data_IF_871475989052
#
_entry.id   IF_871475989052
#
_cell.length_a   1.000
_cell.length_b   1.000
_cell.length_c   1.000
_cell.angle_alpha   90.00
_cell.angle_beta   90.00
_cell.angle_gamma   90.00
#
_symmetry.space_group_name_H-M   'P 1'
#
loop_
_entity.id
_entity.type
_entity.pdbx_description
1 polymer ?
#
# COMPACT_ATOMS: atom_id res chain seq x y z
N UNK A 1 -13.40 -0.59 -12.81
CA UNK A 1 -13.48 -1.70 -11.46
C UNK A 1 -13.33 -0.69 -9.76
N UNK A 2 -13.94 -0.54 -9.22
CA UNK A 2 -13.57 -0.01 -7.91
C UNK A 2 -12.42 -0.94 -6.99
N UNK A 3 -11.05 -0.36 -6.89
CA UNK A 3 -10.29 -1.24 -6.16
C UNK A 3 -10.56 -1.54 -4.62
N UNK A 4 -10.46 -2.65 -4.35
CA UNK A 4 -11.14 -3.62 -3.42
C UNK A 4 -9.58 -3.81 -2.56
N UNK A 5 -9.73 -3.30 -1.22
CA UNK A 5 -8.73 -3.02 -0.38
C UNK A 5 -8.35 -4.98 -0.05
N UNK A 6 -7.08 -5.53 0.10
CA UNK A 6 -7.13 -7.21 0.59
C UNK A 6 -6.60 -7.09 2.04
N UNK A 7 -7.33 -8.10 2.99
CA UNK A 7 -7.26 -8.35 4.00
C UNK A 7 -5.44 -8.21 4.38
N UNK A 8 -4.26 -8.17 3.76
CA UNK A 8 -3.39 -8.30 3.96
C UNK A 8 -3.18 -6.63 3.94
N UNK A 9 -3.57 -5.86 3.62
CA UNK A 9 -3.49 -4.57 4.15
C UNK A 9 -4.02 -4.13 4.93
N UNK A 10 -5.26 -4.67 5.69
CA UNK A 10 -5.59 -4.38 7.02
C UNK A 10 -4.95 -4.58 7.68
N UNK A 11 -4.39 -5.94 7.82
CA UNK A 11 -3.39 -6.47 8.78
C UNK A 11 -2.43 -5.63 9.09
N UNK A 12 -1.79 -5.33 7.69
CA UNK A 12 -0.20 -4.31 8.10
C UNK A 12 -0.74 -3.22 8.95
N UNK A 13 -2.10 -2.49 8.67
CA UNK A 13 -2.48 -1.26 8.63
C UNK A 13 -3.03 -1.00 10.37
N UNK A 14 -3.14 -2.03 11.09
CA UNK A 14 -3.58 -2.63 12.28
C UNK A 14 -2.28 -2.72 13.13
N UNK A 15 -1.55 -3.83 12.53
CA UNK A 15 -0.34 -3.63 13.37
C UNK A 15 0.38 -2.37 13.08
N UNK A 16 0.59 -1.14 12.27
CA UNK A 16 1.13 -0.19 12.83
C UNK A 16 0.58 1.07 13.24
N UNK A 17 -0.95 0.24 14.03
CA UNK A 17 -2.00 1.49 14.10
C UNK A 17 -2.33 2.22 13.60
N UNK A 18 -2.43 2.27 11.73
CA UNK A 18 -3.11 3.03 11.50
C UNK A 18 -4.66 2.55 10.64
N UNK A 19 -5.33 3.61 9.92
CA UNK A 19 -6.60 3.07 9.47
C UNK A 19 -6.74 3.17 8.00
N UNK A 20 -6.99 2.45 7.12
CA UNK A 20 -7.02 2.15 5.74
C UNK A 20 -8.55 2.70 5.61
N UNK A 21 -8.78 3.26 3.92
CA UNK A 21 -10.04 3.34 3.38
C UNK A 21 -9.58 3.35 1.92
N UNK A 22 -10.66 3.10 1.44
CA UNK A 22 -11.13 3.32 -0.02
C UNK A 22 -10.85 5.10 -0.71
N UNK A 23 -9.41 5.30 -1.11
CA UNK A 23 -9.31 6.45 -1.83
C UNK A 23 -9.99 7.37 -2.39
N UNK A 24 -10.84 8.76 -2.40
CA UNK A 24 -11.70 9.16 -3.30
C UNK A 24 -10.59 10.36 -3.55
N UNK A 25 -9.56 10.60 -3.99
CA UNK A 25 -8.46 11.32 -4.50
C UNK A 25 -7.82 10.25 -6.03
N UNK A 26 -7.97 11.02 -7.47
CA UNK A 26 -7.82 10.57 -8.33
C UNK A 26 -6.53 9.45 -8.63
N UNK A 27 -6.90 8.96 -8.71
CA UNK A 27 -5.88 8.05 -9.30
C UNK A 27 -4.77 7.08 -8.16
N UNK A 28 -5.28 7.32 -7.10
CA UNK A 28 -5.03 6.69 -5.61
C UNK A 28 -5.78 5.51 -5.10
N UNK A 29 -5.26 4.82 -4.66
CA UNK A 29 -5.78 3.23 -4.85
C UNK A 29 -6.59 3.34 -2.63
N UNK A 30 -6.11 3.55 -1.54
CA UNK A 30 -6.21 3.75 -0.64
C UNK A 30 -5.77 5.19 0.31
N UNK A 31 -6.73 5.81 1.17
CA UNK A 31 -5.92 6.91 1.95
C UNK A 31 -6.08 6.11 3.78
N UNK A 32 -4.88 6.46 4.15
CA UNK A 32 -4.53 6.62 5.44
C UNK A 32 -4.65 7.44 6.46
N UNK A 33 -5.13 7.16 7.83
CA UNK A 33 -5.55 7.76 8.70
C UNK A 33 -4.64 7.00 9.78
N UNK A 34 -4.70 8.26 10.40
CA UNK A 34 -4.21 8.20 12.33
C UNK A 34 -5.50 7.40 13.24
N UNK A 35 -4.89 7.20 13.99
CA UNK A 35 -6.01 6.76 15.75
C UNK A 35 -7.19 8.23 15.52
N UNK A 36 -6.72 9.16 15.25
CA UNK A 36 -7.73 10.54 15.68
C UNK A 36 -8.74 10.47 14.05
N UNK A 37 -8.78 9.77 13.02
CA UNK A 37 -8.99 10.38 11.94
C UNK A 37 -8.66 11.33 10.94
N UNK A 38 -7.41 11.76 11.54
CA UNK A 38 -6.38 12.68 10.45
C UNK A 38 -5.98 11.79 9.79
N UNK A 39 -5.88 12.24 8.24
CA UNK A 39 -5.48 11.89 7.22
C UNK A 39 -4.03 11.87 6.71
N UNK A 40 -3.48 10.77 7.02
CA UNK A 40 -1.67 10.63 6.91
C UNK A 40 -1.20 11.10 5.31
N UNK A 41 -1.83 9.97 4.37
CA UNK A 41 -0.89 10.13 2.98
C UNK A 41 -2.51 9.26 1.96
N UNK A 42 -2.30 9.58 0.98
CA UNK A 42 -3.13 8.40 -0.24
C UNK A 42 -1.91 7.78 -1.18
N UNK A 43 -1.98 6.44 -1.06
CA UNK A 43 -1.32 5.92 -1.74
C UNK A 43 -1.39 4.39 -3.02
N UNK A 44 -1.08 4.04 -3.36
CA UNK A 44 -1.12 3.43 -4.60
C UNK A 44 -1.94 3.78 -5.48
N UNK A 45 -1.38 2.86 -6.67
CA UNK A 45 -1.79 3.84 -8.32
C UNK A 45 -3.02 3.07 -8.76
N UNK A 46 -4.29 3.37 -9.19
CA UNK A 46 -5.57 2.66 -9.21
C UNK A 46 -5.12 1.63 -10.67
N UNK A 47 -4.52 1.81 -11.24
CA UNK A 47 -3.99 1.32 -12.31
C UNK A 47 -2.61 0.29 -12.57
N UNK A 48 -2.28 0.04 -10.69
CA UNK A 48 -1.34 -0.75 -10.63
C UNK A 48 -1.26 -1.59 -9.94
N UNK A 49 -0.98 -2.86 -9.72
CA UNK A 49 -1.24 -3.94 -9.43
C UNK A 49 -0.58 -4.01 -7.97
N UNK A 50 -0.33 -4.04 -6.56
CA UNK A 50 0.08 -4.58 -5.50
C UNK A 50 0.24 -5.60 -4.98
N UNK A 51 0.98 -5.89 -3.95
CA UNK A 51 1.94 -7.50 -3.76
C UNK A 51 0.71 -8.39 -3.21
N UNK A 52 -0.37 -7.63 -2.38
CA UNK A 52 -1.39 -8.74 -2.74
C UNK A 52 -1.92 -9.04 -3.92
N UNK A 53 -2.25 -8.49 -4.63
CA UNK A 53 -3.29 -8.75 -5.77
C UNK A 53 -2.04 -9.71 -6.43
N UNK A 54 -0.61 -9.39 -6.78
CA UNK A 54 0.40 -10.40 -7.42
C UNK A 54 0.27 -11.55 -7.10
N UNK A 55 0.41 -11.91 -5.42
CA UNK A 55 -0.28 -12.83 -5.17
C UNK A 55 -0.90 -13.46 -5.52
N UNK A 56 -2.71 -13.35 -5.50
CA UNK A 56 -3.56 -13.66 -6.22
C UNK A 56 -3.72 -14.14 -7.49
N UNK A 57 -2.84 -13.40 -8.32
CA UNK A 57 -3.07 -13.68 -10.04
C UNK A 57 -1.35 -14.69 -10.04
N UNK A 58 -0.54 -14.29 -9.60
CA UNK A 58 0.43 -14.92 -10.27
C UNK A 58 1.34 -15.73 -9.22
N UNK A 59 0.85 -15.85 -7.78
CA UNK A 59 1.06 -16.40 -6.66
C UNK A 59 2.84 -15.72 -6.25
N UNK A 60 3.52 -16.40 -5.27
CA UNK A 60 4.30 -15.64 -4.19
C UNK A 60 5.48 -15.36 -4.66
N UNK A 61 6.10 -16.38 -5.62
CA UNK A 61 7.25 -16.32 -5.76
C UNK A 61 7.59 -14.94 -7.40
N UNK A 62 6.30 -14.27 -7.99
CA UNK A 62 5.97 -13.57 -9.23
C UNK A 62 6.29 -12.09 -7.88
N UNK A 63 4.94 -12.47 -7.23
CA UNK A 63 4.70 -11.04 -5.88
C UNK A 63 5.99 -10.57 -5.12
N UNK A 64 6.99 -11.76 -5.23
CA UNK A 64 8.22 -11.32 -4.04
C UNK A 64 9.20 -10.97 -5.31
N UNK A 65 9.41 -11.03 -6.66
CA UNK A 65 10.33 -10.38 -7.75
C UNK A 65 9.30 -8.88 -7.55
N UNK A 66 8.49 -9.01 -8.07
CA UNK A 66 7.79 -7.51 -8.09
C UNK A 66 8.02 -6.60 -6.73
N UNK A 67 7.89 -7.53 -5.88
CA UNK A 67 8.21 -6.46 -4.05
C UNK A 67 9.52 -6.29 -4.35
N UNK A 68 10.57 -6.93 -4.57
CA UNK A 68 12.24 -6.12 -4.76
C UNK A 68 12.10 -5.71 -5.30
N UNK A 69 11.96 -5.52 -6.58
CA UNK A 69 11.92 -4.57 -7.66
C UNK A 69 11.25 -2.84 -7.43
N UNK A 70 10.24 -2.94 -6.55
CA UNK A 70 9.67 -1.85 -5.92
C UNK A 70 10.20 -1.48 -4.92
N UNK A 71 10.97 -2.04 -3.75
CA UNK A 71 11.92 -1.67 -2.79
C UNK A 71 13.12 -0.90 -3.45
N UNK A 72 13.62 -1.68 -4.21
CA UNK A 72 14.79 -1.16 -5.05
C UNK A 72 14.96 0.29 -5.60
N UNK A 73 13.55 0.39 -5.98
CA UNK A 73 13.08 2.11 -6.64
C UNK A 73 12.88 3.15 -6.18
N UNK A 74 12.15 2.54 -5.24
CA UNK A 74 11.74 3.51 -3.83
C UNK A 74 12.77 3.27 -2.88
N UNK A 75 13.36 2.88 -3.07
CA UNK A 75 14.80 2.99 -1.97
C UNK A 75 14.98 4.42 -1.09
N UNK A 76 14.93 5.33 -1.97
CA UNK A 76 15.27 6.78 -1.56
C UNK A 76 13.84 7.27 -0.30
N UNK A 77 12.90 6.87 -0.66
CA UNK A 77 11.54 7.61 -0.18
C UNK A 77 11.00 6.06 1.01
N UNK A 78 10.86 5.17 0.80
CA UNK A 78 10.25 3.84 1.38
C UNK A 78 11.04 4.07 2.50
N UNK A 79 12.11 4.61 3.22
CA UNK A 79 12.59 4.47 4.31
C UNK A 79 12.07 5.45 5.61
N UNK A 80 11.83 6.53 4.95
CA UNK A 80 11.34 7.99 5.30
C UNK A 80 9.93 7.72 6.27
N UNK A 81 9.47 7.18 7.38
CA UNK A 81 8.49 7.15 8.45
C UNK A 81 7.49 8.46 8.36
N UNK A 82 6.36 8.02 8.10
CA UNK A 82 5.08 8.93 7.92
C UNK A 82 5.27 9.64 6.14
N UNK A 83 6.10 9.50 5.60
CA UNK A 83 5.40 9.23 4.35
C UNK A 83 4.66 8.68 3.55
N UNK A 84 4.29 9.40 2.06
CA UNK A 84 3.16 8.51 1.69
C UNK A 84 3.77 7.17 1.25
N UNK A 85 5.42 7.20 0.55
CA UNK A 85 6.26 6.18 0.41
C UNK A 85 6.49 4.74 1.46
N UNK A 86 6.47 5.49 2.31
CA UNK A 86 6.91 4.67 4.04
C UNK A 86 5.38 3.65 4.11
N UNK A 87 4.19 4.34 3.82
CA UNK A 87 3.03 3.84 4.01
C UNK A 87 2.75 2.90 2.81
N UNK A 88 3.09 3.16 1.59
CA UNK A 88 2.84 2.41 0.22
C UNK A 88 3.98 0.89 0.79
N UNK A 89 5.00 1.18 1.01
CA UNK A 89 6.38 -0.20 1.19
C UNK A 89 5.04 -0.78 2.13
N UNK A 90 4.65 -0.66 3.28
CA UNK A 90 4.53 -1.14 4.22
C UNK A 90 2.95 -1.85 3.98
N UNK A 91 1.83 -0.72 3.40
CA UNK A 91 0.76 -1.39 3.29
C UNK A 91 0.43 -2.11 2.35
N UNK A 92 1.52 -1.56 1.11
CA UNK A 92 1.05 -2.57 -0.37
C UNK A 92 2.03 -3.02 -0.78
N UNK A 93 3.21 -3.01 -0.21
CA UNK A 93 4.32 -4.13 -0.93
C UNK A 93 4.84 -4.67 0.38
#
# INVERSE_FOLDING_TARGET
MAYHIKQYTYNKAKAMGVVVKPSHVKGKKIDVFNKNGDKLASIGALGMSDYPTYIQTHGQEYANKRRKAYKMRHSKDRGVRGTPGWYADHLLW
#
